data_IF_901189270175
#
_entry.id   IF_901189270175
#
_cell.length_a   1.000
_cell.length_b   1.000
_cell.length_c   1.000
_cell.angle_alpha   90.00
_cell.angle_beta   90.00
_cell.angle_gamma   90.00
#
_symmetry.space_group_name_H-M   'P 1'
#
loop_
_entity.id
_entity.type
_entity.pdbx_description
1 polymer ?
#
# COMPACT_ATOMS: atom_id res chain seq x y z
N UNK A 1 12.79 5.95 26.54
CA UNK A 1 11.37 7.02 25.74
C UNK A 1 11.35 6.59 24.32
N UNK A 2 9.91 6.24 24.07
CA UNK A 2 9.94 5.75 22.62
C UNK A 2 10.37 7.12 21.63
N UNK A 3 11.20 6.76 20.50
CA UNK A 3 11.14 7.43 19.35
C UNK A 3 10.00 8.09 18.68
N UNK A 4 9.28 9.17 18.95
CA UNK A 4 7.59 9.55 18.23
C UNK A 4 8.52 9.08 16.84
N UNK A 5 7.36 8.19 16.18
CA UNK A 5 7.22 7.88 14.51
C UNK A 5 6.84 9.30 13.87
N UNK A 6 7.61 9.98 13.17
CA UNK A 6 7.34 11.35 12.17
C UNK A 6 7.88 10.50 10.97
N UNK A 7 5.98 10.37 10.15
CA UNK A 7 6.35 9.98 9.10
C UNK A 7 6.54 11.67 7.97
N UNK A 8 7.45 11.86 7.35
CA UNK A 8 7.45 12.57 6.21
C UNK A 8 6.22 12.57 5.38
N UNK A 9 5.45 13.20 5.41
CA UNK A 9 4.36 13.42 4.29
C UNK A 9 4.20 14.13 3.51
N UNK A 10 5.78 15.26 2.67
CA UNK A 10 5.89 15.70 1.92
C UNK A 10 5.64 15.78 0.32
N UNK A 11 5.89 14.68 -0.05
CA UNK A 11 5.27 13.76 -1.55
C UNK A 11 4.13 14.00 -1.59
N UNK A 12 3.30 13.13 -2.67
CA UNK A 12 1.97 13.19 -3.05
C UNK A 12 1.09 12.69 -2.08
N UNK A 13 0.49 13.84 -1.36
CA UNK A 13 -0.46 13.86 -0.28
C UNK A 13 -1.58 13.01 0.01
N UNK A 14 -2.00 13.65 -1.20
CA UNK A 14 -3.35 12.62 -1.40
C UNK A 14 -3.30 11.55 -1.41
N UNK A 15 -2.92 10.63 -2.33
CA UNK A 15 -2.23 9.39 -2.27
C UNK A 15 -2.52 8.38 -0.63
N UNK A 16 -1.53 8.84 0.25
CA UNK A 16 -1.55 9.15 1.62
C UNK A 16 -2.06 9.07 2.71
N UNK A 17 -2.85 9.97 2.21
CA UNK A 17 -4.28 10.25 3.34
C UNK A 17 -5.25 9.25 2.45
N UNK A 18 -5.41 8.93 1.45
CA UNK A 18 -6.22 7.85 1.28
C UNK A 18 -6.26 6.60 1.43
N UNK A 19 -4.83 6.01 1.64
CA UNK A 19 -4.48 4.84 1.83
C UNK A 19 -4.08 4.82 3.26
N UNK A 20 -3.99 6.34 3.85
CA UNK A 20 -4.49 6.00 5.39
C UNK A 20 -5.93 5.54 6.35
N UNK A 21 -6.77 6.25 5.45
CA UNK A 21 -7.97 6.40 5.56
C UNK A 21 -8.75 4.59 5.20
N UNK A 22 -8.13 4.29 3.99
CA UNK A 22 -8.59 2.95 3.66
C UNK A 22 -8.15 1.87 4.51
N UNK A 23 -7.08 2.26 5.08
CA UNK A 23 -6.61 0.84 5.71
C UNK A 23 -7.34 1.61 7.50
N UNK A 24 -7.50 2.80 7.90
CA UNK A 24 -8.42 2.57 9.33
C UNK A 24 -9.79 2.08 8.77
N UNK A 25 -10.68 1.88 7.57
CA UNK A 25 -11.86 1.62 7.71
C UNK A 25 -11.47 0.15 7.63
N UNK A 26 -10.31 -0.36 6.93
CA UNK A 26 -10.38 -1.86 6.54
C UNK A 26 -10.18 -2.50 8.19
N UNK A 27 -9.43 -1.79 8.86
CA UNK A 27 -8.99 -2.34 10.08
C UNK A 27 -10.12 -1.94 11.67
N UNK A 28 -10.75 -1.05 11.24
CA UNK A 28 -11.64 -0.44 11.95
C UNK A 28 -10.53 -0.06 12.81
N UNK A 29 -9.82 1.03 12.90
CA UNK A 29 -9.26 1.23 13.50
C UNK A 29 -9.27 3.47 13.55
N UNK A 30 -9.23 4.03 14.72
CA UNK A 30 -9.92 5.33 14.74
C UNK A 30 -8.50 6.41 14.96
N UNK A 31 -7.53 5.91 14.39
CA UNK A 31 -5.76 6.75 14.31
C UNK A 31 -5.30 6.11 13.48
N UNK A 32 -4.66 7.21 12.45
CA UNK A 32 -3.60 6.82 11.87
C UNK A 32 -2.54 5.61 12.28
N UNK A 33 -1.96 6.31 13.46
CA UNK A 33 -1.14 5.39 14.38
C UNK A 33 -1.54 4.07 14.29
N UNK A 34 -2.94 3.99 14.83
CA UNK A 34 -3.68 2.42 14.73
C UNK A 34 -3.26 1.77 13.63
N UNK A 35 -4.01 2.27 12.66
CA UNK A 35 -4.27 2.31 10.95
C UNK A 35 -2.91 1.16 10.40
N UNK A 36 -1.92 1.98 10.72
CA UNK A 36 -0.76 1.68 10.48
C UNK A 36 -0.07 -0.01 11.18
N UNK A 37 -0.45 0.24 12.62
CA UNK A 37 0.48 -0.80 13.22
C UNK A 37 -0.49 -1.86 13.15
N UNK A 38 -2.28 -1.61 12.23
CA UNK A 38 -2.64 -3.17 12.48
C UNK A 38 -2.61 -3.42 10.91
N UNK A 39 -2.05 -2.28 10.10
CA UNK A 39 -1.34 -2.98 8.60
C UNK A 39 -0.55 -3.77 8.78
N UNK A 40 0.73 -3.17 9.78
CA UNK A 40 1.75 -4.24 10.01
C UNK A 40 2.00 -5.57 10.14
N UNK A 41 1.10 -5.54 11.44
CA UNK A 41 0.37 -6.65 12.21
C UNK A 41 -0.64 -7.99 11.53
N UNK A 42 -0.74 -7.33 10.25
CA UNK A 42 -1.95 -8.35 9.26
C UNK A 42 -0.23 -8.84 7.83
N UNK A 43 0.05 -7.62 7.37
CA UNK A 43 0.87 -7.80 6.50
C UNK A 43 1.82 -9.45 7.37
N UNK A 44 2.40 -9.35 8.77
CA UNK A 44 3.09 -10.46 9.15
C UNK A 44 2.07 -11.48 9.17
N UNK A 45 1.27 -11.54 9.33
CA UNK A 45 0.09 -12.66 9.34
C UNK A 45 0.35 -13.18 7.86
N UNK A 46 0.04 -12.82 7.12
CA UNK A 46 -0.18 -12.55 5.75
C UNK A 46 1.46 -13.09 5.31
N UNK A 47 2.98 -12.97 5.59
CA UNK A 47 3.70 -13.16 4.87
C UNK A 47 3.22 -14.97 5.62
N UNK A 48 3.37 -15.30 6.66
CA UNK A 48 3.60 -16.69 7.19
C UNK A 48 2.15 -17.45 6.85
N UNK A 49 1.17 -16.89 6.04
CA UNK A 49 -0.29 -17.52 5.71
C UNK A 49 0.44 -18.05 4.59
N UNK A 50 0.98 -17.12 3.57
CA UNK A 50 1.50 -17.15 2.13
C UNK A 50 2.29 -18.38 2.25
N UNK A 51 3.25 -17.93 2.78
CA UNK A 51 4.68 -19.45 3.10
C UNK A 51 4.14 -21.23 3.56
N UNK A 52 2.48 -20.53 3.97
CA UNK A 52 2.18 -22.36 4.40
C UNK A 52 1.30 -22.95 3.39
N UNK A 53 0.38 -21.64 2.16
CA UNK A 53 0.02 -21.99 0.98
C UNK A 53 1.03 -22.05 0.00
N UNK A 54 2.08 -21.64 -0.07
CA UNK A 54 2.62 -22.23 -1.34
C UNK A 54 3.43 -23.73 -1.26
N UNK A 55 3.44 -24.19 0.15
CA UNK A 55 3.80 -25.62 0.13
C UNK A 55 2.07 -26.55 0.91
N UNK A 56 1.05 -26.19 -0.09
CA UNK A 56 -0.63 -26.60 0.25
C UNK A 56 -0.22 -27.91 -1.30
N UNK A 57 -0.47 -28.66 -0.72
CA UNK A 57 -1.08 -29.39 -1.94
C UNK A 57 -1.89 -28.94 -3.36
N UNK A 58 -2.89 -28.02 -2.88
CA UNK A 58 -3.53 -27.75 -4.01
C UNK A 58 -3.05 -26.41 -4.29
N UNK A 59 -2.00 -26.10 -4.14
CA UNK A 59 -1.12 -24.79 -4.60
C UNK A 59 -0.40 -25.29 -6.02
N UNK A 60 -1.08 -24.12 -7.35
CA UNK A 60 -0.72 -24.39 -8.60
C UNK A 60 0.27 -23.41 -8.95
N UNK A 61 0.77 -23.27 -9.51
CA UNK A 61 2.05 -22.43 -10.45
C UNK A 61 1.23 -21.19 -10.87
N UNK A 62 0.08 -21.35 -11.68
CA UNK A 62 -0.58 -20.12 -11.60
C UNK A 62 -1.27 -19.58 -10.92
N UNK A 63 -1.65 -20.36 -9.73
CA UNK A 63 -2.31 -19.49 -8.58
C UNK A 63 -0.71 -18.50 -7.38
N UNK A 64 -0.18 -19.59 -7.78
CA UNK A 64 1.68 -18.77 -7.14
C UNK A 64 1.95 -17.21 -7.79
N UNK A 65 1.73 -17.99 -9.11
CA UNK A 65 2.29 -16.47 -9.63
C UNK A 65 1.58 -15.12 -9.78
N UNK A 66 -0.14 -15.65 -9.23
CA UNK A 66 -1.12 -14.52 -9.06
C UNK A 66 -0.54 -13.79 -7.38
N UNK A 67 -0.69 -14.89 -6.30
CA UNK A 67 -0.50 -14.32 -5.48
C UNK A 67 1.22 -13.91 -4.75
N UNK A 68 2.12 -14.04 -5.96
CA UNK A 68 3.17 -13.62 -6.07
C UNK A 68 3.24 -12.37 -6.19
N UNK A 69 3.06 -11.73 -7.06
CA UNK A 69 3.06 -10.34 -7.96
C UNK A 69 2.16 -9.26 -7.24
N UNK A 70 2.82 -8.22 -6.58
CA UNK A 70 2.50 -7.08 -6.36
C UNK A 70 1.77 -6.15 -7.42
N UNK A 71 0.50 -6.06 -7.47
CA UNK A 71 -0.29 -4.96 -8.50
C UNK A 71 0.01 -3.93 -7.92
N UNK A 72 0.99 -2.94 -8.49
CA UNK A 72 0.67 -1.33 -8.62
C UNK A 72 0.16 -1.31 -9.92
N UNK A 73 -1.42 0.25 -9.36
CA UNK A 73 -1.42 1.07 -10.71
C UNK A 73 -0.75 1.91 -10.56
N UNK A 74 0.27 2.48 -11.84
CA UNK A 74 0.87 4.03 -11.66
C UNK A 74 -0.04 4.84 -12.61
N UNK A 75 -0.48 6.18 -12.20
CA UNK A 75 -1.17 6.86 -12.45
C UNK A 75 -0.19 7.74 -13.50
N UNK A 76 0.51 8.19 -14.59
CA UNK A 76 0.80 9.03 -14.95
C UNK A 76 0.19 10.08 -15.91
N UNK A 77 0.29 11.52 -15.51
CA UNK A 77 -0.48 12.24 -15.87
C UNK A 77 0.92 13.51 -16.57
N UNK A 78 0.66 13.59 -17.98
CA UNK A 78 1.83 14.00 -18.36
C UNK A 78 0.64 15.87 -19.28
N UNK A 79 1.29 16.79 -18.28
CA UNK A 79 1.08 18.32 -18.71
C UNK A 79 2.05 18.73 -19.88
N UNK A 80 1.28 19.69 -20.78
CA UNK A 80 2.39 19.68 -21.67
C UNK A 80 1.52 20.91 -21.68
N UNK A 81 2.39 22.19 -21.20
CA UNK A 81 2.92 23.91 -21.22
C UNK A 81 3.11 23.87 -22.59
N UNK A 82 1.48 23.88 -23.54
CA UNK A 82 1.68 24.85 -24.64
C UNK A 82 1.83 26.49 -24.81
N UNK A 83 3.09 27.13 -24.76
CA UNK A 83 3.84 28.21 -24.66
C UNK A 83 3.00 29.27 -26.30
N UNK A 84 1.97 29.90 -26.65
CA UNK A 84 2.17 30.38 -27.96
C UNK A 84 3.01 31.56 -27.58
N UNK A 85 4.03 31.78 -29.16
CA UNK A 85 4.64 32.67 -29.26
C UNK A 85 3.55 33.78 -29.52
N UNK A 86 3.84 35.21 -28.18
CA UNK A 86 3.41 36.19 -28.76
C UNK A 86 4.34 36.96 -29.73
N UNK A 87 3.55 36.86 -30.80
CA UNK A 87 3.52 38.05 -32.14
C UNK A 87 4.21 39.42 -31.30
#
# INVERSE_FOLDING_TARGET
MAKSFRMDTSGDKAHREDLLEDAMDRFDESTKSGAVVAALDFSRQIETALERASEHPDMTEELADVLSTSHFEVVHEVERDLRTPRD
#
